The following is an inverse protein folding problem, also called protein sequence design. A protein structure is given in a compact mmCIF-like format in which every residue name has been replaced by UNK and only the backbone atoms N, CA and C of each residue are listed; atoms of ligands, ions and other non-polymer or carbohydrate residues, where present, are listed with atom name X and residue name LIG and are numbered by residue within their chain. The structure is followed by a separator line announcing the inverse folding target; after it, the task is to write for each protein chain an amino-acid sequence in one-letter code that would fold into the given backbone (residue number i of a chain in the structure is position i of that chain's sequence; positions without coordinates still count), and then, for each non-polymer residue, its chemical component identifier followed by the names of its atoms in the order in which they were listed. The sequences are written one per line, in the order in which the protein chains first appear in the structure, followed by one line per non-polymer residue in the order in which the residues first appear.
data_IF_672309525997
#
_entry.id   IF_672309525997
#
_cell.length_a   1.000
_cell.length_b   1.000
_cell.length_c   1.000
_cell.angle_alpha   90.00
_cell.angle_beta   90.00
_cell.angle_gamma   90.00
#
_symmetry.space_group_name_H-M   'P 1'
#
loop_
_entity.id
_entity.type
_entity.pdbx_description
1 polymer ?
#
# COMPACT_ATOMS: atom_id res chain seq x y z
N UNK A 1 2.95 -10.85 -9.25
CA UNK A 1 2.84 -10.03 -8.90
C UNK A 1 2.18 -10.62 -7.36
N UNK A 2 2.02 -9.70 -6.38
CA UNK A 2 1.51 -9.80 -4.94
C UNK A 2 0.21 -8.87 -4.89
N UNK A 3 -0.70 -9.78 -3.86
CA UNK A 3 -1.89 -9.07 -3.93
C UNK A 3 -1.94 -9.24 -2.37
N UNK A 4 -2.36 -7.71 -2.16
CA UNK A 4 -2.99 -7.43 -0.61
C UNK A 4 -4.41 -7.29 -0.44
N UNK A 5 -5.11 -8.11 -0.04
CA UNK A 5 -6.51 -7.97 0.22
C UNK A 5 -7.14 -7.60 1.48
N UNK A 6 -7.07 -6.30 2.01
CA UNK A 6 -7.65 -5.36 3.16
C UNK A 6 -8.96 -5.83 3.36
N UNK A 7 -9.67 -6.29 4.06
CA UNK A 7 -10.85 -7.28 4.65
C UNK A 7 -11.71 -6.04 5.60
N UNK A 8 -10.56 -5.25 6.38
CA UNK A 8 -11.13 -4.98 7.45
C UNK A 8 -10.27 -3.32 8.08
N UNK A 9 -10.81 -2.73 8.79
CA UNK A 9 -10.15 -1.44 8.81
C UNK A 9 -9.82 -1.37 10.75
N UNK A 10 -9.07 -0.79 11.22
CA UNK A 10 -8.42 -0.16 12.60
C UNK A 10 -10.14 0.53 13.12
N UNK A 11 -11.09 0.54 12.97
CA UNK A 11 -12.12 1.13 13.40
C UNK A 11 -12.29 2.49 12.97
N UNK A 12 -11.68 3.24 11.97
CA UNK A 12 -11.95 4.21 11.25
C UNK A 12 -13.26 3.52 9.51
N UNK A 13 -14.58 3.72 10.21
CA UNK A 13 -15.89 3.31 9.36
C UNK A 13 -15.66 3.74 7.49
N UNK A 14 -14.73 4.29 7.29
CA UNK A 14 -14.75 5.46 6.10
C UNK A 14 -13.56 4.72 5.74
N UNK A 15 -12.29 4.23 5.77
CA UNK A 15 -10.92 4.59 5.17
C UNK A 15 -10.10 3.19 5.90
N UNK A 16 -9.31 2.93 4.81
CA UNK A 16 -8.56 1.96 5.62
C UNK A 16 -7.02 2.67 4.69
N UNK A 17 -5.65 2.42 5.81
CA UNK A 17 -4.54 2.82 4.87
C UNK A 17 -3.57 1.98 5.34
N UNK A 18 -2.34 2.30 5.37
CA UNK A 18 -1.54 1.54 5.39
C UNK A 18 0.27 2.81 5.65
N UNK A 19 1.18 2.72 6.24
CA UNK A 19 2.30 3.78 6.40
C UNK A 19 3.42 2.73 5.55
N UNK A 20 3.11 1.79 5.39
CA UNK A 20 4.92 1.07 4.56
C UNK A 20 4.32 -0.47 4.43
N UNK A 21 5.25 -0.81 3.66
CA UNK A 21 5.39 -2.14 3.27
C UNK A 21 6.66 -2.98 3.03
N UNK A 22 6.68 -3.91 3.48
CA UNK A 22 8.26 -4.52 3.19
C UNK A 22 8.56 -5.90 3.11
N UNK A 23 9.46 -6.27 1.87
CA UNK A 23 8.77 -7.36 1.31
C UNK A 23 10.61 -8.16 1.59
N UNK A 24 10.14 -9.75 1.55
CA UNK A 24 11.79 -10.59 1.68
C UNK A 24 11.75 -11.44 1.49
N UNK A 25 12.94 -12.20 0.23
CA UNK A 25 13.01 -13.41 -0.24
C UNK A 25 13.42 -14.17 0.68
N UNK A 26 13.33 -15.71 0.19
CA UNK A 26 14.00 -16.75 0.77
C UNK A 26 15.05 -16.51 1.62
N UNK A 27 16.55 -15.68 0.83
CA UNK A 27 17.55 -15.79 1.45
C UNK A 27 17.15 -14.37 2.89
N UNK A 28 16.17 -14.33 2.94
CA UNK A 28 15.64 -12.77 3.99
C UNK A 28 16.16 -11.19 3.75
N UNK A 29 16.87 -10.98 2.33
CA UNK A 29 17.34 -9.77 1.93
C UNK A 29 15.78 -8.95 1.43
N UNK A 30 16.05 -7.99 1.46
CA UNK A 30 14.56 -6.73 1.19
C UNK A 30 14.77 -6.89 -0.61
N UNK A 31 13.07 -7.32 -0.88
CA UNK A 31 12.73 -6.87 -2.11
C UNK A 31 12.78 -5.73 -2.59
N UNK A 32 13.15 -5.09 -3.30
CA UNK A 32 13.60 -3.61 -3.63
C UNK A 32 12.38 -3.29 -4.92
N UNK A 33 11.35 -2.48 -4.72
CA UNK A 33 10.49 -1.95 -5.51
C UNK A 33 11.36 -0.40 -6.59
N UNK A 34 11.67 -0.42 -7.38
CA UNK A 34 12.55 0.90 -7.53
C UNK A 34 11.78 1.58 -8.54
N UNK A 35 10.47 1.39 -8.97
CA UNK A 35 9.32 2.70 -9.44
C UNK A 35 8.08 1.93 -8.78
N UNK A 36 7.72 2.55 -7.76
CA UNK A 36 6.56 2.52 -6.58
C UNK A 36 5.22 2.92 -7.76
N UNK A 37 5.46 3.68 -7.86
CA UNK A 37 4.42 4.88 -9.18
C UNK A 37 3.94 3.64 -10.28
N UNK A 38 4.98 2.95 -10.76
CA UNK A 38 4.53 1.96 -12.07
C UNK A 38 4.39 0.84 -11.36
N UNK A 39 4.74 -0.08 -10.25
CA UNK A 39 4.86 -1.25 -10.22
C UNK A 39 3.89 -1.51 -8.94
N UNK A 40 3.20 -0.80 -8.36
CA UNK A 40 2.07 -0.21 -7.27
C UNK A 40 0.61 0.14 -7.40
N UNK A 41 -0.11 -0.63 -7.70
CA UNK A 41 -1.43 -0.24 -7.76
C UNK A 41 -2.61 -0.54 -7.04
N UNK A 42 -3.74 0.32 -6.25
CA UNK A 42 -4.52 0.11 -5.69
C UNK A 42 -5.72 -0.07 -6.17
N UNK A 43 -6.69 -0.82 -5.59
CA UNK A 43 -8.22 -0.55 -5.88
C UNK A 43 -8.93 -0.37 -4.18
N UNK A 44 -9.46 0.94 -3.77
CA UNK A 44 -8.97 1.90 -4.99
C UNK A 44 -8.22 2.49 -4.70
N UNK A 45 -7.15 3.35 -5.63
CA UNK A 45 -6.60 3.78 -5.40
C UNK A 45 -5.66 4.64 -4.25
N UNK A 46 -6.89 5.53 -4.12
CA UNK A 46 -6.49 6.58 -2.91
C UNK A 46 -7.68 7.58 -2.57
N UNK A 47 -7.67 8.18 -1.72
CA UNK A 47 -8.89 9.34 -1.24
C UNK A 47 -8.55 10.59 -2.24
N UNK A 48 -7.61 10.68 -3.59
CA UNK A 48 -8.06 11.50 -4.08
C UNK A 48 -8.55 11.38 -5.61
N UNK A 49 -9.67 10.11 -5.66
CA UNK A 49 -10.51 10.07 -6.05
C UNK A 49 -11.81 9.95 -5.83
N UNK A 50 -11.99 11.31 -4.04
CA UNK A 50 -12.55 11.66 -3.69
C UNK A 50 -13.07 13.10 -4.03
N UNK A 51 -13.94 13.57 -4.14
CA UNK A 51 -14.35 15.15 -4.51
C UNK A 51 -13.93 16.06 -3.78
N UNK A 52 -12.77 17.04 -4.32
CA UNK A 52 -12.07 18.00 -3.87
C UNK A 52 -10.85 17.15 -2.88
N UNK A 53 -10.48 16.41 -3.14
CA UNK A 53 -9.05 15.62 -2.90
C UNK A 53 -8.07 15.26 -3.93
N UNK A 54 -8.48 16.00 -5.17
CA UNK A 54 -7.61 15.52 -6.13
C UNK A 54 -6.47 15.62 -6.51
N UNK A 55 -4.93 16.45 -5.33
CA UNK A 55 -3.72 16.82 -5.26
C UNK A 55 -3.49 16.16 -3.49
N UNK A 56 -4.47 15.11 -3.02
CA UNK A 56 -4.32 14.35 -1.68
C UNK A 56 -3.02 13.62 -1.76
N UNK A 57 -1.76 13.89 -1.21
CA UNK A 57 -0.33 13.38 -1.14
C UNK A 57 -0.40 11.83 -0.96
N UNK A 58 -1.75 11.20 -0.17
CA UNK A 58 -1.57 9.76 0.75
C UNK A 58 -2.00 8.94 -0.88
N UNK A 59 -1.19 8.36 -1.82
CA UNK A 59 -0.96 7.56 -2.92
C UNK A 59 0.15 6.07 -2.58
N UNK A 60 -0.48 5.76 -3.38
CA UNK A 60 -0.23 3.83 -3.20
C UNK A 60 1.62 3.71 -3.46
N UNK A 61 2.04 4.76 -3.90
CA UNK A 61 3.04 4.65 -3.81
C UNK A 61 4.16 4.89 -2.55
N UNK A 62 3.56 5.53 -1.60
CA UNK A 62 3.72 5.91 -0.33
C UNK A 62 4.15 4.28 0.80
N UNK A 63 3.47 3.21 0.06
CA UNK A 63 4.21 2.12 0.71
C UNK A 63 5.59 1.73 0.71
N UNK A 64 6.08 2.37 -0.05
CA UNK A 64 7.27 2.35 -0.38
C UNK A 64 8.27 3.04 -0.23
N UNK A 65 7.94 4.33 0.74
CA UNK A 65 8.86 5.80 0.39
C UNK A 65 10.25 5.65 1.46
N UNK A 66 10.58 4.45 2.08
CA UNK A 66 11.87 4.31 3.20
C UNK A 66 11.11 5.26 4.41
N UNK A 67 9.98 5.62 4.08
CA UNK A 67 9.33 6.52 5.63
C UNK A 67 8.13 5.59 6.44
N UNK A 68 8.14 4.20 7.07
CA UNK A 68 7.56 3.35 7.35
C UNK A 68 7.17 3.75 8.68
N UNK A 69 7.55 4.38 9.46
CA UNK A 69 7.82 4.55 10.92
C UNK A 69 7.45 5.89 10.94
N UNK A 70 6.19 6.42 10.54
CA UNK A 70 5.87 8.16 10.63
C UNK A 70 5.11 8.03 10.95
N UNK A 71 4.24 9.15 11.54
CA UNK A 71 2.80 9.95 11.85
C UNK A 71 2.27 11.23 10.87
N UNK A 72 3.76 11.42 9.51
CA UNK A 72 3.31 12.04 8.56
C UNK A 72 2.24 11.73 7.77
N UNK A 73 0.98 11.68 7.51
CA UNK A 73 0.02 10.89 6.50
C UNK A 73 0.80 11.37 5.23
N UNK A 74 1.07 12.60 4.63
CA UNK A 74 2.15 12.52 3.10
C UNK A 74 3.01 11.46 2.47
N UNK A 75 3.32 10.85 4.24
CA UNK A 75 4.22 9.68 3.48
C UNK A 75 3.37 8.55 4.19
N UNK A 76 2.18 8.38 4.04
CA UNK A 76 1.12 6.98 4.37
C UNK A 76 0.20 6.95 2.84
N UNK A 77 -0.13 5.57 2.40
CA UNK A 77 -1.56 5.22 1.72
C UNK A 77 -2.55 5.47 2.26
N UNK A 78 -3.71 5.97 1.94
CA UNK A 78 -5.35 5.73 1.90
C UNK A 78 -5.98 6.04 1.18
N UNK A 79 -7.29 5.15 1.11
CA UNK A 79 -8.38 4.72 0.41
C UNK A 79 -9.49 4.97 1.26
N UNK A 80 -10.42 5.46 0.35
CA UNK A 80 -12.24 5.07 1.10
C UNK A 80 -12.01 3.61 0.94
N UNK A 81 -12.95 2.90 2.27
CA UNK A 81 -13.36 1.45 2.55
C UNK A 81 -15.04 1.74 2.72
N UNK A 82 -15.40 0.61 2.19
CA UNK A 82 -16.71 0.21 2.16
C UNK A 82 -16.88 -1.21 2.64
N UNK A 83 -17.80 -1.75 3.46
CA UNK A 83 -17.74 -3.14 3.68
C UNK A 83 -18.18 -4.03 2.41
N UNK A 84 -17.55 -4.84 2.68
CA UNK A 84 -18.12 -6.15 1.07
C UNK A 84 -17.60 -6.08 0.20
N UNK A 85 -17.17 -4.74 -0.02
CA UNK A 85 -16.49 -4.19 -1.18
C UNK A 85 -15.32 -4.22 -1.46
N UNK A 86 -14.12 -4.29 -2.53
CA UNK A 86 -13.01 -4.58 -2.95
C UNK A 86 -12.16 -3.57 -2.36
N UNK A 87 -10.83 -3.98 -1.49
CA UNK A 87 -10.13 -3.51 -1.09
C UNK A 87 -8.51 -3.88 -1.41
N UNK A 88 -7.76 -3.43 -2.05
CA UNK A 88 -6.47 -4.10 -3.11
C UNK A 88 -5.45 -3.29 -3.29
N UNK A 89 -4.35 -3.72 -2.70
CA UNK A 89 -3.08 -3.85 -3.26
C UNK A 89 -2.32 -4.26 -4.35
N UNK A 90 -1.94 -4.38 -5.66
CA UNK A 90 -1.41 -4.99 -6.27
C UNK A 90 -0.01 -4.48 -6.58
N UNK A 91 1.23 -5.47 -5.71
CA UNK A 91 2.67 -5.19 -6.29
C UNK A 91 3.11 -6.05 -6.96
N UNK A 92 3.84 -5.44 -8.55
CA UNK A 92 4.81 -5.95 -9.83
C UNK A 92 6.00 -6.41 -9.06
N UNK A 93 6.35 -7.45 -8.59
CA UNK A 93 8.02 -7.54 -8.11
C UNK A 93 9.04 -7.53 -9.01
N UNK A 94 10.03 -6.91 -8.67
CA UNK A 94 11.02 -6.83 -9.77
C UNK A 94 11.20 -8.30 -10.34
N UNK A 95 11.09 -9.66 -9.89
CA UNK A 95 11.40 -11.14 -10.63
C UNK A 95 10.74 -11.96 -10.29
N UNK A 96 10.58 -13.44 -10.65
CA UNK A 96 10.09 -14.51 -10.07
C UNK A 96 10.81 -14.47 -8.59
N UNK A 97 10.39 -14.73 -7.47
CA UNK A 97 11.64 -14.44 -6.55
C UNK A 97 10.20 -15.79 -5.27
N UNK A 98 10.80 -16.00 -4.28
CA UNK A 98 9.84 -16.73 -3.31
C UNK A 98 10.06 -15.87 -2.14
N UNK A 99 8.95 -15.59 -1.61
CA UNK A 99 9.01 -14.60 -0.65
C UNK A 99 8.98 -15.50 0.99
N UNK A 100 9.49 -15.03 2.08
CA UNK A 100 9.76 -15.10 2.77
C UNK A 100 8.87 -14.40 4.47
N UNK A 101 8.78 -13.09 3.91
CA UNK A 101 8.52 -12.02 5.46
C UNK A 101 7.92 -11.42 4.37
N UNK A 102 6.58 -10.57 4.89
CA UNK A 102 5.39 -9.25 4.59
C UNK A 102 5.65 -8.44 6.30
N UNK A 103 6.35 -7.45 5.94
CA UNK A 103 5.79 -6.72 7.47
C UNK A 103 4.76 -5.42 6.57
N UNK A 104 3.62 -4.83 7.55
CA UNK A 104 3.02 -3.98 7.21
C UNK A 104 3.12 -3.13 8.57
N UNK A 105 3.33 -1.74 7.81
CA UNK A 105 2.70 -0.90 9.34
C UNK A 105 1.47 -0.17 9.18
#
# INVERSE_FOLDING_TARGET
SLRLSLLSTWGDPNYVGLSGVELHDEAGEPIVIERPKEQVRAVPSGVHELPGLTDDPRTVDKLFDEAMATTDATHMWLAPFTPGERHEVFIELPSLCALSRVRLW
#
